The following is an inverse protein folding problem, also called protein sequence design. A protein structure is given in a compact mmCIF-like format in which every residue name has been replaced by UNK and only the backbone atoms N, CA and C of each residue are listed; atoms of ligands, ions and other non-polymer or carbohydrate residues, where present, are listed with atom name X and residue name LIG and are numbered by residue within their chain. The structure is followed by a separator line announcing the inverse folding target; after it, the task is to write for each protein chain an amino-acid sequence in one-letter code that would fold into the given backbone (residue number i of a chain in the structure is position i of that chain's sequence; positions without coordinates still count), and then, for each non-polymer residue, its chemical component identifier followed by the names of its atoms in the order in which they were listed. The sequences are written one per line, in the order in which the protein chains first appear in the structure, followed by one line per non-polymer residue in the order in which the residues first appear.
data_IF_274616458924
#
_entry.id   IF_274616458924
#
_cell.length_a   1.000
_cell.length_b   1.000
_cell.length_c   1.000
_cell.angle_alpha   90.00
_cell.angle_beta   90.00
_cell.angle_gamma   90.00
#
_symmetry.space_group_name_H-M   'P 1'
#
loop_
_entity.id
_entity.type
_entity.pdbx_description
1 polymer ?
#
# COMPACT_ATOMS: atom_id res chain seq x y z
N UNK A 1 -0.29 14.66 9.52
CA UNK A 1 -0.92 15.57 8.60
C UNK A 1 0.04 16.61 8.40
N UNK A 2 0.74 16.70 7.15
CA UNK A 2 1.34 17.90 6.38
C UNK A 2 1.64 17.44 4.75
N UNK A 3 0.99 18.05 4.00
CA UNK A 3 1.09 18.05 2.36
C UNK A 3 2.20 18.93 2.16
N UNK A 4 2.89 18.46 0.52
CA UNK A 4 3.33 18.57 -0.37
C UNK A 4 4.53 18.87 -0.41
N UNK A 5 5.32 18.01 -1.96
CA UNK A 5 5.00 18.52 -3.35
C UNK A 5 5.32 18.00 -4.43
N UNK A 6 4.58 17.10 -5.05
CA UNK A 6 5.02 16.71 -6.43
C UNK A 6 5.21 17.44 -7.70
N UNK A 7 6.24 17.74 -8.46
CA UNK A 7 5.65 19.02 -9.12
C UNK A 7 5.27 17.77 -10.66
N UNK A 8 4.32 19.17 -11.08
CA UNK A 8 4.13 18.47 -12.21
C UNK A 8 4.60 19.55 -13.38
N UNK A 9 5.46 18.90 -14.58
CA UNK A 9 4.70 19.16 -15.72
C UNK A 9 5.27 20.70 -16.94
N UNK A 10 5.68 20.77 -17.87
CA UNK A 10 5.26 20.23 -19.15
C UNK A 10 6.30 19.74 -20.29
N UNK A 11 5.19 19.23 -21.27
CA UNK A 11 5.89 19.32 -22.43
C UNK A 11 5.05 20.23 -23.50
N UNK A 12 5.92 20.35 -24.62
CA UNK A 12 6.50 21.86 -25.15
C UNK A 12 4.96 22.22 -26.26
N UNK A 13 4.97 23.41 -26.42
CA UNK A 13 4.29 24.15 -27.18
C UNK A 13 4.24 24.24 -28.73
N UNK A 14 3.60 23.79 -29.32
CA UNK A 14 3.60 24.41 -30.93
C UNK A 14 3.86 26.20 -31.11
N UNK A 15 4.57 26.74 -31.71
CA UNK A 15 4.49 27.54 -32.41
C UNK A 15 4.44 27.65 -33.85
N UNK A 16 3.37 28.64 -34.05
CA UNK A 16 3.02 29.27 -35.84
C UNK A 16 3.83 30.77 -35.89
N UNK A 17 4.26 30.72 -37.50
CA UNK A 17 4.29 31.99 -37.63
C UNK A 17 6.34 32.75 -37.68
N UNK A 18 6.92 33.14 -38.97
CA UNK A 18 6.34 33.96 -39.95
C UNK A 18 6.97 34.23 -40.75
N UNK A 19 6.68 34.53 -42.13
CA UNK A 19 7.45 34.89 -43.74
C UNK A 19 8.29 36.24 -43.57
N UNK A 20 9.69 36.43 -43.54
CA UNK A 20 10.12 37.02 -44.54
C UNK A 20 11.01 37.33 -45.43
N UNK A 21 11.32 37.44 -47.01
CA UNK A 21 12.13 37.91 -47.73
C UNK A 21 13.66 38.00 -47.55
N UNK A 22 14.47 38.03 -48.99
CA UNK A 22 15.14 38.62 -49.39
C UNK A 22 15.15 37.56 -51.34
N UNK A 23 15.29 38.64 -52.13
CA UNK A 23 15.45 38.63 -53.47
C UNK A 23 16.94 39.49 -53.81
N UNK A 24 17.44 38.40 -54.24
CA UNK A 24 18.70 39.56 -54.89
C UNK A 24 18.50 39.47 -56.63
N UNK A 25 18.39 40.41 -56.83
CA UNK A 25 18.47 40.75 -58.52
C UNK A 25 19.69 41.20 -58.84
N UNK A 26 20.33 40.63 -60.22
CA UNK A 26 21.64 41.80 -60.75
C UNK A 26 21.02 41.89 -62.14
N UNK A 27 21.18 42.81 -62.73
CA UNK A 27 20.71 42.96 -64.11
C UNK A 27 21.99 42.65 -64.74
N UNK A 28 21.30 41.71 -65.96
CA UNK A 28 22.08 42.08 -67.62
C UNK A 28 22.76 42.81 -67.81
N UNK A 29 24.31 42.55 -68.74
CA UNK A 29 24.51 43.58 -69.59
C UNK A 29 24.60 43.37 -71.02
N UNK A 30 23.93 43.97 -72.04
CA UNK A 30 24.04 43.75 -73.53
C UNK A 30 24.93 44.31 -74.49
N UNK A 31 25.48 43.46 -75.42
CA UNK A 31 25.93 44.19 -76.38
C UNK A 31 25.29 43.33 -78.07
N UNK A 32 24.60 44.46 -78.63
CA UNK A 32 24.09 44.40 -80.29
C UNK A 32 24.97 44.28 -81.01
N UNK A 33 25.82 43.89 -82.00
CA UNK A 33 25.16 44.33 -83.43
C UNK A 33 25.71 42.87 -84.24
N UNK A 34 24.82 42.82 -85.37
CA UNK A 34 24.65 43.08 -86.75
C UNK A 34 23.81 42.47 -87.41
N UNK A 35 23.02 42.89 -88.61
CA UNK A 35 21.97 42.64 -89.49
C UNK A 35 22.22 41.40 -90.14
N UNK A 36 20.79 40.49 -90.84
CA UNK A 36 21.01 40.23 -92.29
C UNK A 36 19.13 40.07 -91.98
N UNK A 37 18.85 40.75 -92.80
CA UNK A 37 17.40 40.06 -93.09
C UNK A 37 17.10 38.91 -93.99
N UNK A 38 16.23 38.10 -94.09
CA UNK A 38 15.66 36.88 -94.88
C UNK A 38 14.24 36.92 -94.80
N UNK A 39 13.19 36.41 -95.56
CA UNK A 39 12.14 36.76 -95.93
C UNK A 39 11.33 35.26 -95.07
N UNK A 40 10.13 35.77 -94.59
CA UNK A 40 9.43 34.57 -94.24
C UNK A 40 8.67 33.46 -95.00
N UNK A 41 8.66 32.47 -95.37
CA UNK A 41 7.30 31.95 -95.76
C UNK A 41 6.36 31.16 -94.66
N UNK A 42 5.12 31.11 -94.90
CA UNK A 42 4.14 31.21 -93.80
C UNK A 42 3.49 29.61 -94.10
N UNK A 43 3.22 28.95 -92.59
CA UNK A 43 2.95 27.86 -92.12
C UNK A 43 3.40 26.88 -90.91
N UNK A 44 3.88 27.57 -90.17
CA UNK A 44 3.62 26.40 -89.05
C UNK A 44 3.03 27.07 -87.68
N UNK A 45 1.53 27.38 -87.75
CA UNK A 45 0.68 27.47 -86.90
C UNK A 45 -0.11 26.27 -86.36
N UNK A 46 -0.23 25.12 -87.26
CA UNK A 46 -1.36 24.71 -87.47
C UNK A 46 -0.95 23.26 -86.82
N UNK A 47 -0.15 22.75 -86.32
CA UNK A 47 0.34 21.67 -86.40
C UNK A 47 0.86 21.04 -84.50
N UNK A 48 0.64 22.06 -83.63
CA UNK A 48 0.63 21.96 -82.28
C UNK A 48 -0.19 21.55 -81.46
N UNK A 49 -1.35 21.56 -82.09
CA UNK A 49 -2.60 21.80 -81.01
C UNK A 49 -3.47 20.57 -81.00
N UNK A 50 -2.86 19.42 -81.67
CA UNK A 50 -3.38 18.07 -81.92
C UNK A 50 -2.62 16.75 -81.71
N UNK A 51 -1.68 16.86 -80.92
CA UNK A 51 -0.52 16.20 -80.38
C UNK A 51 -0.38 15.98 -78.55
N UNK A 52 -0.98 16.85 -77.68
CA UNK A 52 -1.11 17.04 -76.90
C UNK A 52 -2.36 16.44 -75.95
N UNK A 53 -3.25 15.96 -76.29
CA UNK A 53 -4.28 15.14 -75.87
C UNK A 53 -4.08 14.02 -75.01
N UNK A 54 -3.43 13.22 -76.13
CA UNK A 54 -2.67 11.57 -76.03
C UNK A 54 -1.67 11.44 -74.35
N UNK A 55 -0.40 12.45 -74.88
CA UNK A 55 0.93 12.79 -73.65
C UNK A 55 -0.29 13.51 -72.15
N UNK A 56 -1.18 14.12 -72.44
CA UNK A 56 -1.48 14.96 -71.33
C UNK A 56 -2.59 13.95 -70.72
N UNK A 57 -3.86 13.32 -71.41
CA UNK A 57 -3.84 11.68 -70.60
C UNK A 57 -3.51 10.71 -70.02
N UNK A 58 -1.92 10.40 -70.81
CA UNK A 58 -1.38 9.67 -69.77
C UNK A 58 -0.79 10.38 -68.93
N UNK A 59 0.26 11.19 -68.87
CA UNK A 59 0.60 12.27 -67.54
C UNK A 59 -0.70 11.73 -66.66
N UNK A 60 -1.97 12.62 -66.73
CA UNK A 60 -3.18 12.66 -66.02
C UNK A 60 -3.14 10.93 -65.42
N UNK A 61 -3.13 9.86 -66.10
CA UNK A 61 -3.57 8.78 -65.66
C UNK A 61 -2.18 7.88 -64.83
N UNK A 62 -0.96 8.59 -64.97
CA UNK A 62 0.18 8.43 -64.37
C UNK A 62 0.38 9.16 -62.70
N UNK A 63 -0.67 10.40 -62.83
CA UNK A 63 -0.18 11.10 -61.60
C UNK A 63 -1.43 10.50 -60.50
N UNK A 64 -2.50 9.86 -61.30
CA UNK A 64 -3.52 9.22 -60.55
C UNK A 64 -3.33 7.83 -59.85
N UNK A 65 -2.31 7.53 -60.87
CA UNK A 65 -1.83 6.22 -59.94
C UNK A 65 -0.82 6.26 -58.78
N UNK A 66 -0.01 7.08 -59.20
CA UNK A 66 1.05 7.60 -57.99
C UNK A 66 0.02 7.96 -57.10
N UNK A 67 -0.73 9.03 -56.50
CA UNK A 67 -1.51 9.86 -55.69
C UNK A 67 -2.45 8.17 -55.14
N UNK A 68 -2.73 7.42 -55.57
CA UNK A 68 -3.56 5.86 -55.10
C UNK A 68 -2.11 5.61 -54.59
N UNK A 69 -0.86 5.10 -55.08
CA UNK A 69 -0.04 4.38 -54.86
C UNK A 69 0.42 5.28 -53.15
N UNK A 70 0.73 6.88 -53.24
CA UNK A 70 0.94 7.80 -52.42
C UNK A 70 0.06 7.49 -51.31
N UNK A 71 -1.41 7.31 -51.30
CA UNK A 71 -2.64 7.20 -50.19
C UNK A 71 -2.59 5.85 -49.71
N UNK A 72 -2.52 4.40 -50.23
CA UNK A 72 -2.52 3.42 -50.29
C UNK A 72 -1.17 2.80 -49.20
N UNK A 73 0.13 3.85 -49.45
CA UNK A 73 1.03 4.26 -48.27
C UNK A 73 1.03 4.66 -47.22
N UNK A 74 0.52 6.02 -47.71
CA UNK A 74 0.13 6.88 -46.05
C UNK A 74 -0.94 6.03 -45.44
N UNK A 75 -1.98 5.25 -46.12
CA UNK A 75 -2.80 4.46 -45.48
C UNK A 75 -2.01 2.97 -44.24
N UNK A 76 -1.10 2.63 -45.18
CA UNK A 76 -0.25 1.47 -44.35
C UNK A 76 0.15 2.19 -43.44
N UNK A 77 1.65 2.97 -43.89
CA UNK A 77 2.25 3.76 -42.53
C UNK A 77 1.38 4.14 -41.27
N UNK A 78 -0.04 4.41 -41.73
CA UNK A 78 -1.15 5.02 -40.26
C UNK A 78 -1.88 4.00 -40.08
N UNK A 79 -1.94 2.48 -40.44
CA UNK A 79 -2.34 1.25 -40.02
C UNK A 79 -1.08 0.89 -39.57
N UNK A 80 0.02 0.81 -39.83
CA UNK A 80 1.13 0.47 -38.72
C UNK A 80 1.52 0.98 -37.74
N UNK A 81 1.19 2.92 -37.80
CA UNK A 81 1.48 3.71 -36.62
C UNK A 81 0.51 3.47 -35.54
N UNK A 82 -0.92 2.94 -35.86
CA UNK A 82 -1.75 2.92 -34.63
C UNK A 82 -1.87 1.82 -34.39
N UNK A 83 -1.02 0.60 -34.93
CA UNK A 83 -0.83 -1.00 -34.61
C UNK A 83 0.03 -0.60 -33.20
N UNK A 84 1.08 0.59 -33.79
CA UNK A 84 2.46 0.36 -32.72
C UNK A 84 1.96 0.96 -31.57
N UNK A 85 0.68 1.74 -31.15
CA UNK A 85 0.14 1.92 -30.02
C UNK A 85 -0.44 0.87 -29.27
N UNK A 86 -0.28 -0.18 -29.67
CA UNK A 86 -0.82 -1.24 -28.87
C UNK A 86 -0.22 -2.38 -28.48
N UNK A 87 1.19 -2.04 -28.39
CA UNK A 87 1.86 -3.36 -27.74
C UNK A 87 1.28 -3.66 -26.30
N UNK A 88 0.61 -4.75 -26.18
CA UNK A 88 -0.02 -5.31 -25.46
C UNK A 88 0.93 -6.45 -24.63
N UNK A 89 1.14 -5.71 -23.84
CA UNK A 89 2.21 -6.77 -22.56
C UNK A 89 1.80 -8.14 -22.67
N UNK A 90 1.83 -9.31 -23.20
CA UNK A 90 1.81 -10.53 -22.95
C UNK A 90 2.77 -11.30 -22.29
N UNK A 91 3.86 -11.11 -21.18
CA UNK A 91 4.27 -11.48 -20.32
C UNK A 91 3.61 -12.13 -19.33
N UNK A 92 3.89 -13.69 -18.86
CA UNK A 92 3.06 -14.30 -17.58
C UNK A 92 2.94 -13.62 -16.35
N UNK A 93 3.59 -12.16 -16.17
CA UNK A 93 2.81 -11.60 -14.79
C UNK A 93 2.22 -10.43 -15.67
N UNK A 94 2.36 -9.84 -17.02
CA UNK A 94 0.86 -8.60 -17.29
C UNK A 94 -0.29 -9.76 -16.97
N UNK A 95 -0.21 -11.21 -17.98
CA UNK A 95 -1.36 -11.67 -17.69
C UNK A 95 -2.21 -12.54 -16.27
N UNK A 96 -1.54 -12.65 -15.50
CA UNK A 96 -1.86 -13.12 -14.29
C UNK A 96 -2.25 -11.84 -13.58
N UNK A 97 -1.69 -10.64 -13.54
CA UNK A 97 -2.16 -9.30 -12.80
C UNK A 97 -3.17 -8.87 -13.41
N UNK A 98 -3.42 -8.93 -14.73
CA UNK A 98 -4.42 -8.59 -15.72
C UNK A 98 -5.85 -9.38 -14.88
N UNK A 99 -5.59 -11.19 -15.39
CA UNK A 99 -6.74 -11.69 -14.22
C UNK A 99 -7.40 -11.26 -13.04
N UNK A 100 -6.31 -11.19 -12.25
CA UNK A 100 -6.50 -11.14 -10.84
C UNK A 100 -7.38 -9.64 -10.26
N UNK A 101 -7.25 -8.78 -11.65
CA UNK A 101 -7.79 -7.62 -11.09
C UNK A 101 -8.95 -7.75 -11.67
N UNK A 102 -8.92 -8.53 -13.00
CA UNK A 102 -10.54 -8.44 -13.67
C UNK A 102 -11.16 -9.17 -13.16
N UNK A 103 -10.59 -10.23 -12.11
CA UNK A 103 -11.63 -11.52 -11.16
C UNK A 103 -11.96 -10.24 -10.18
N UNK A 104 -11.30 -9.84 -9.90
CA UNK A 104 -11.90 -8.91 -8.85
C UNK A 104 -13.20 -7.42 -8.67
N UNK A 105 -12.53 -7.20 -10.28
CA UNK A 105 -13.82 -5.79 -10.62
C UNK A 105 -15.42 -6.62 -10.89
N UNK A 106 -16.00 -5.99 -10.83
CA UNK A 106 -17.58 -5.85 -10.78
C UNK A 106 -17.57 -4.67 -11.82
N UNK A 107 -17.92 -5.13 -13.19
CA UNK A 107 -17.70 -4.16 -14.35
C UNK A 107 -19.01 -3.72 -14.78
N UNK A 108 -20.54 -4.35 -13.63
CA UNK A 108 -22.04 -4.09 -13.97
C UNK A 108 -21.93 -2.43 -13.00
N UNK A 109 -21.11 -2.30 -12.91
CA UNK A 109 -21.38 -0.82 -11.48
C UNK A 109 -20.50 -0.06 -12.35
N UNK A 110 -20.96 1.46 -12.41
CA UNK A 110 -20.38 2.35 -12.94
C UNK A 110 -19.69 3.14 -11.96
N UNK A 111 -17.76 3.02 -12.60
CA UNK A 111 -16.98 3.60 -11.52
C UNK A 111 -16.94 4.69 -11.58
N UNK A 112 -17.64 5.75 -11.53
CA UNK A 112 -18.07 7.12 -11.65
C UNK A 112 -19.13 7.40 -10.24
N UNK A 113 -20.06 6.33 -10.10
CA UNK A 113 -20.97 6.33 -9.24
C UNK A 113 -20.07 5.51 -7.87
N UNK A 114 -19.39 4.02 -7.76
CA UNK A 114 -19.26 3.81 -6.60
C UNK A 114 -17.79 2.95 -7.56
N UNK A 115 -16.94 3.30 -7.27
CA UNK A 115 -15.54 2.83 -7.56
C UNK A 115 -15.00 1.73 -6.61
N UNK A 116 -15.25 1.62 -5.82
CA UNK A 116 -14.90 0.66 -5.04
C UNK A 116 -15.33 -0.96 -5.31
N UNK A 117 -17.44 -0.41 -5.16
CA UNK A 117 -17.73 -1.61 -6.03
C UNK A 117 -17.50 -2.20 -7.53
N UNK A 118 -16.92 -1.10 -7.82
CA UNK A 118 -16.27 -1.47 -9.58
C UNK A 118 -15.23 -1.74 -9.68
N UNK A 119 -14.63 -1.77 -8.47
CA UNK A 119 -12.46 -2.35 -8.38
C UNK A 119 -12.90 -3.60 -7.72
N UNK A 120 -13.54 -3.79 -6.84
CA UNK A 120 -13.28 -4.52 -5.80
C UNK A 120 -14.63 -5.51 -5.67
N UNK A 121 -15.68 -5.35 -5.91
CA UNK A 121 -16.91 -5.85 -5.60
C UNK A 121 -17.00 -7.16 -5.76
N UNK A 122 -16.35 -7.92 -6.56
CA UNK A 122 -16.48 -9.90 -7.02
C UNK A 122 -15.86 -9.68 -6.11
N UNK A 123 -14.20 -9.27 -5.17
CA UNK A 123 -13.11 -9.73 -4.88
C UNK A 123 -13.99 -10.15 -3.64
N UNK A 124 -14.82 -9.22 -2.60
CA UNK A 124 -15.42 -9.57 -1.22
C UNK A 124 -16.11 -10.46 -1.20
N UNK A 125 -16.97 -11.04 -2.70
CA UNK A 125 -17.90 -11.93 -2.49
C UNK A 125 -17.01 -13.03 -2.27
N UNK A 126 -15.62 -13.40 -3.17
CA UNK A 126 -14.89 -14.32 -3.20
C UNK A 126 -13.28 -14.51 -1.88
N UNK A 127 -13.55 -13.51 -1.29
CA UNK A 127 -12.48 -13.85 -0.08
C UNK A 127 -13.53 -13.44 1.10
N UNK A 128 -13.90 -13.98 1.58
CA UNK A 128 -14.97 -13.59 2.97
C UNK A 128 -14.10 -13.85 4.17
N UNK A 129 -14.24 -12.77 4.99
CA UNK A 129 -13.51 -12.65 6.39
C UNK A 129 -13.74 -14.53 7.25
N UNK A 130 -12.39 -14.82 7.58
CA UNK A 130 -11.98 -16.06 7.74
C UNK A 130 -12.98 -16.15 9.12
N UNK A 131 -13.43 -16.98 9.50
CA UNK A 131 -13.60 -17.58 11.80
C UNK A 131 -12.68 -16.58 12.50
N UNK A 132 -12.47 -16.26 13.21
CA UNK A 132 -11.88 -15.46 13.92
C UNK A 132 -10.93 -14.17 13.80
N UNK A 133 -11.38 -14.00 12.43
CA UNK A 133 -10.58 -12.74 12.31
C UNK A 133 -11.97 -11.62 11.35
N UNK A 134 -11.23 -10.25 12.01
CA UNK A 134 -12.44 -8.85 12.19
C UNK A 134 -12.15 -8.32 10.38
N UNK A 135 -11.42 -8.69 9.79
CA UNK A 135 -11.15 -7.70 8.65
C UNK A 135 -10.14 -8.96 7.72
N UNK A 136 -10.45 -8.50 6.68
CA UNK A 136 -9.79 -9.62 5.43
C UNK A 136 -9.51 -8.47 3.91
N UNK A 137 -7.84 -8.26 3.68
CA UNK A 137 -7.44 -7.43 2.28
C UNK A 137 -6.81 -8.18 1.61
N UNK A 138 -6.66 -6.84 1.01
CA UNK A 138 -5.02 -7.24 0.02
C UNK A 138 -4.02 -7.17 0.91
N UNK A 139 -3.64 -6.24 1.41
CA UNK A 139 -2.71 -6.34 2.86
C UNK A 139 -2.38 -7.45 3.74
N UNK A 140 -3.63 -7.71 4.05
CA UNK A 140 -3.56 -8.80 5.30
C UNK A 140 -2.95 -10.06 4.82
N UNK A 141 -3.73 -10.33 3.45
CA UNK A 141 -3.51 -11.26 2.57
C UNK A 141 -1.70 -11.48 2.47
N UNK A 142 -1.36 -10.40 1.74
CA UNK A 142 0.35 -10.20 1.73
C UNK A 142 0.65 -10.54 2.83
N UNK A 143 0.31 -9.78 3.98
CA UNK A 143 1.40 -10.34 5.15
C UNK A 143 1.21 -11.55 5.44
N UNK A 144 0.31 -12.51 5.52
CA UNK A 144 0.19 -13.90 5.64
C UNK A 144 0.79 -14.38 5.19
N UNK A 145 0.95 -14.17 3.80
CA UNK A 145 2.00 -14.78 2.99
C UNK A 145 3.14 -14.94 3.41
N UNK A 146 3.88 -13.66 3.85
CA UNK A 146 5.39 -12.95 4.58
C UNK A 146 5.38 -13.72 5.70
N UNK A 147 4.26 -13.81 6.56
CA UNK A 147 3.88 -14.56 7.64
C UNK A 147 4.06 -15.90 7.77
N UNK A 148 3.64 -16.54 6.41
CA UNK A 148 4.04 -18.07 6.10
C UNK A 148 5.20 -19.29 6.00
N UNK A 149 5.90 -17.81 4.91
CA UNK A 149 7.23 -17.81 5.07
C UNK A 149 8.37 -18.04 5.81
N UNK A 150 7.99 -17.06 6.98
CA UNK A 150 8.83 -16.75 7.69
C UNK A 150 8.56 -17.70 9.34
N UNK A 151 7.06 -18.47 9.28
CA UNK A 151 6.97 -19.39 9.88
C UNK A 151 7.57 -21.00 9.13
N UNK A 152 8.04 -21.05 7.90
CA UNK A 152 8.55 -22.53 7.31
C UNK A 152 9.87 -21.85 7.27
N UNK A 153 10.73 -20.86 7.68
CA UNK A 153 12.20 -20.64 7.87
C UNK A 153 12.70 -20.92 9.24
N UNK A 154 11.72 -20.27 10.39
CA UNK A 154 11.67 -20.52 11.66
C UNK A 154 11.51 -22.11 12.14
N UNK A 155 10.89 -23.10 11.14
CA UNK A 155 10.97 -24.26 11.71
C UNK A 155 11.69 -25.19 11.27
N UNK A 156 12.94 -24.66 10.67
CA UNK A 156 14.43 -25.45 10.11
C UNK A 156 14.73 -25.43 11.17
N UNK A 157 15.90 -26.14 11.04
CA UNK A 157 16.59 -26.91 11.91
C UNK A 157 17.95 -25.97 12.42
N UNK A 158 17.81 -25.50 13.47
CA UNK A 158 19.22 -24.52 13.91
C UNK A 158 20.50 -25.12 13.10
N UNK A 159 21.50 -24.23 12.74
CA UNK A 159 23.05 -24.61 12.10
C UNK A 159 23.65 -24.01 12.75
N UNK A 160 25.03 -24.81 13.19
CA UNK A 160 25.93 -24.15 14.18
C UNK A 160 26.26 -22.90 13.29
N UNK A 161 26.67 -22.95 11.60
CA UNK A 161 26.81 -22.00 10.88
C UNK A 161 26.23 -20.72 10.84
N UNK A 162 25.14 -20.67 11.60
CA UNK A 162 24.30 -19.46 11.62
C UNK A 162 24.55 -18.83 12.78
N UNK A 163 24.43 -17.37 12.41
CA UNK A 163 24.34 -16.03 13.13
C UNK A 163 23.71 -16.60 14.67
N UNK A 164 24.11 -15.91 16.06
CA UNK A 164 23.48 -16.32 17.34
C UNK A 164 21.77 -15.51 17.49
N UNK A 165 22.25 -14.84 16.55
CA UNK A 165 20.45 -13.89 16.00
C UNK A 165 19.75 -14.87 15.87
N UNK A 166 19.56 -14.93 14.63
CA UNK A 166 19.25 -16.38 14.14
C UNK A 166 18.64 -17.26 14.63
N UNK A 167 20.05 -17.90 15.35
CA UNK A 167 20.00 -19.29 16.49
C UNK A 167 18.66 -18.66 17.42
N UNK A 168 19.03 -17.77 18.51
CA UNK A 168 17.86 -17.09 18.93
C UNK A 168 16.24 -17.50 18.76
N UNK A 169 16.35 -16.80 17.53
CA UNK A 169 14.91 -16.43 17.01
C UNK A 169 14.28 -17.38 16.73
N UNK A 170 14.87 -18.72 16.08
CA UNK A 170 14.41 -20.07 15.71
C UNK A 170 14.21 -20.65 16.91
N UNK A 171 15.05 -20.37 18.03
CA UNK A 171 14.76 -21.62 19.39
C UNK A 171 13.49 -20.66 20.20
N UNK A 172 13.47 -19.19 20.50
CA UNK A 172 12.12 -18.95 20.66
C UNK A 172 10.72 -19.30 19.82
N UNK A 173 10.86 -19.40 18.85
CA UNK A 173 10.32 -19.59 17.48
C UNK A 173 9.42 -21.07 18.00
N UNK A 174 10.90 -22.18 18.11
CA UNK A 174 10.22 -23.33 18.41
C UNK A 174 9.85 -23.90 19.59
N UNK A 175 10.28 -23.17 20.76
CA UNK A 175 9.86 -23.05 22.45
C UNK A 175 7.94 -22.76 22.02
N UNK A 176 7.62 -21.81 21.32
CA UNK A 176 6.33 -21.35 21.42
C UNK A 176 5.39 -21.95 20.57
N UNK A 177 5.86 -23.06 19.48
CA UNK A 177 5.00 -23.64 18.66
C UNK A 177 5.04 -25.09 19.09
N UNK A 178 6.03 -25.44 19.93
CA UNK A 178 6.52 -26.91 20.34
C UNK A 178 4.95 -27.66 20.87
N UNK A 179 5.11 -28.73 20.24
CA UNK A 179 3.47 -29.63 20.64
C UNK A 179 3.51 -29.74 22.08
N UNK A 180 4.95 -29.79 23.05
CA UNK A 180 5.22 -29.71 24.04
C UNK A 180 4.55 -28.83 25.45
N UNK A 181 4.21 -27.79 24.78
CA UNK A 181 3.90 -26.50 24.97
C UNK A 181 2.91 -26.46 26.15
N UNK A 182 1.75 -27.40 25.81
CA UNK A 182 0.33 -27.64 26.40
C UNK A 182 0.98 -29.06 27.74
N UNK A 183 1.93 -29.49 27.64
CA UNK A 183 1.76 -30.52 28.23
C UNK A 183 1.75 -30.16 29.34
N UNK A 184 1.30 -30.91 30.71
CA UNK A 184 1.12 -30.65 32.05
C UNK A 184 2.33 -29.94 32.76
N UNK A 185 3.54 -30.47 32.53
CA UNK A 185 4.62 -30.03 33.18
C UNK A 185 5.06 -28.68 32.63
N UNK A 186 4.90 -28.01 31.50
CA UNK A 186 5.33 -27.08 31.15
C UNK A 186 4.04 -25.88 31.81
N UNK A 187 2.75 -26.62 32.30
CA UNK A 187 1.64 -25.37 31.89
C UNK A 187 1.60 -25.27 33.81
N UNK A 188 2.27 -26.25 34.47
CA UNK A 188 2.42 -26.81 35.79
C UNK A 188 3.71 -25.58 36.31
N UNK A 189 4.93 -25.68 35.61
CA UNK A 189 6.11 -24.48 35.97
C UNK A 189 5.92 -22.94 35.36
N UNK A 190 5.05 -23.03 34.31
CA UNK A 190 4.63 -21.64 33.92
C UNK A 190 3.49 -20.97 34.90
N UNK A 191 3.18 -21.71 35.72
CA UNK A 191 1.99 -21.49 36.41
C UNK A 191 2.40 -21.09 38.53
N UNK A 192 3.71 -21.76 38.57
CA UNK A 192 4.64 -21.29 39.50
C UNK A 192 5.65 -20.32 39.06
N UNK A 193 6.07 -19.88 38.04
CA UNK A 193 6.48 -18.61 37.54
C UNK A 193 5.92 -17.66 37.89
N UNK A 194 4.71 -17.96 37.14
CA UNK A 194 3.57 -17.06 37.34
C UNK A 194 3.41 -16.06 38.88
N UNK A 195 2.99 -17.25 39.58
CA UNK A 195 2.70 -16.51 41.50
C UNK A 195 4.14 -16.61 41.60
N UNK A 196 5.02 -16.52 41.31
CA UNK A 196 6.66 -16.19 41.80
C UNK A 196 6.96 -14.69 41.60
N UNK A 197 6.41 -14.18 40.34
CA UNK A 197 6.73 -13.11 39.70
C UNK A 197 5.50 -12.42 40.54
N UNK A 198 4.03 -12.67 40.59
CA UNK A 198 3.08 -12.27 41.38
C UNK A 198 3.31 -11.73 42.77
N UNK A 199 3.75 -12.47 44.15
CA UNK A 199 4.54 -12.10 44.80
C UNK A 199 5.59 -11.62 44.96
N UNK A 200 6.45 -11.20 44.24
CA UNK A 200 7.60 -10.58 44.09
C UNK A 200 6.97 -8.89 44.08
N UNK A 201 5.95 -8.72 43.38
CA UNK A 201 5.00 -7.45 42.94
C UNK A 201 3.77 -7.07 44.14
N UNK A 202 3.92 -7.76 45.47
CA UNK A 202 3.07 -7.71 46.53
C UNK A 202 2.03 -8.89 46.65
N UNK A 203 1.83 -9.82 45.42
CA UNK A 203 0.93 -10.65 45.36
C UNK A 203 -0.21 -10.08 44.44
N UNK A 204 -1.09 -11.20 44.65
CA UNK A 204 -2.68 -10.67 43.76
C UNK A 204 -3.61 -10.43 44.86
N UNK A 205 -3.92 -9.18 44.78
CA UNK A 205 -4.95 -8.97 46.10
C UNK A 205 -6.41 -9.66 46.46
N UNK A 206 -7.03 -9.98 45.19
CA UNK A 206 -7.77 -10.93 44.90
C UNK A 206 -7.83 -12.28 45.50
N UNK A 207 -6.86 -13.13 45.42
CA UNK A 207 -6.21 -14.33 46.71
C UNK A 207 -6.33 -14.68 47.87
N UNK A 208 -6.06 -13.22 48.34
CA UNK A 208 -5.58 -13.37 49.76
C UNK A 208 -6.57 -12.40 50.32
N UNK A 209 -7.84 -11.57 49.90
CA UNK A 209 -8.74 -10.86 50.44
C UNK A 209 -8.23 -9.77 51.17
N UNK A 210 -8.96 -9.48 52.44
CA UNK A 210 -8.90 -9.04 53.57
C UNK A 210 -7.33 -9.33 54.23
N UNK A 211 -6.58 -10.26 54.03
CA UNK A 211 -5.52 -10.42 54.64
C UNK A 211 -4.00 -9.91 53.79
N UNK A 212 -4.84 -9.39 52.65
CA UNK A 212 -3.61 -8.48 51.89
C UNK A 212 -2.72 -7.44 52.81
N UNK A 213 -1.91 -7.34 52.43
CA UNK A 213 -0.71 -6.55 52.88
C UNK A 213 -0.27 -6.04 51.74
N UNK A 214 0.20 -4.80 51.93
CA UNK A 214 0.60 -4.34 50.61
C UNK A 214 1.93 -4.00 51.15
N UNK A 215 3.51 -4.99 50.64
CA UNK A 215 4.69 -4.95 50.76
C UNK A 215 5.28 -3.67 50.05
N UNK A 216 5.14 -3.43 48.89
CA UNK A 216 5.43 -2.43 48.32
C UNK A 216 4.73 -1.05 47.99
N UNK A 217 5.58 0.84 48.17
CA UNK A 217 4.68 1.35 47.67
C UNK A 217 4.52 1.10 46.07
N UNK A 218 3.42 2.09 46.01
CA UNK A 218 2.54 2.35 44.26
C UNK A 218 4.00 2.89 43.66
N UNK A 219 4.58 3.64 43.89
CA UNK A 219 5.51 4.44 43.06
C UNK A 219 6.86 3.05 43.02
N UNK A 220 7.21 1.96 43.78
CA UNK A 220 8.43 0.93 43.87
C UNK A 220 7.42 -0.10 42.76
N UNK A 221 6.29 -0.15 43.03
CA UNK A 221 5.10 -1.43 42.18
C UNK A 221 5.26 -0.84 40.71
N UNK A 222 4.75 0.75 40.26
CA UNK A 222 5.01 0.72 39.26
C UNK A 222 6.42 0.60 38.16
N UNK A 223 7.48 1.40 39.24
CA UNK A 223 9.01 1.14 38.35
C UNK A 223 8.81 -0.26 38.57
N UNK A 224 8.75 -1.58 39.15
CA UNK A 224 8.52 -2.80 38.94
C UNK A 224 7.93 -3.44 37.39
N UNK A 225 6.63 -3.36 37.66
CA UNK A 225 6.07 -3.39 36.39
C UNK A 225 6.70 -2.63 35.22
N UNK A 226 7.09 -1.31 35.56
CA UNK A 226 7.80 -0.91 33.73
C UNK A 226 9.34 -1.41 34.08
N UNK A 227 9.87 -1.76 34.69
CA UNK A 227 11.59 -2.44 34.51
C UNK A 227 11.55 -3.92 33.99
N UNK A 228 10.72 -4.51 34.30
CA UNK A 228 10.71 -5.94 34.40
C UNK A 228 9.70 -6.46 33.50
N UNK A 229 9.06 -5.66 32.82
CA UNK A 229 7.64 -6.09 32.10
C UNK A 229 7.23 -5.31 31.07
N UNK A 230 7.92 -3.85 31.49
CA UNK A 230 7.52 -3.03 30.20
C UNK A 230 5.74 -2.71 30.07
N UNK A 231 5.35 -2.52 31.29
CA UNK A 231 4.13 -2.42 31.75
C UNK A 231 3.58 -1.12 32.39
N UNK A 232 2.84 -0.18 32.19
CA UNK A 232 2.50 1.23 32.48
C UNK A 232 1.07 0.77 32.98
N UNK A 233 0.37 0.78 33.77
CA UNK A 233 -1.15 0.86 34.17
C UNK A 233 -1.02 1.73 34.24
N UNK A 234 -0.92 2.80 34.51
CA UNK A 234 -1.65 4.13 35.45
C UNK A 234 -1.07 5.49 34.25
N UNK A 235 0.05 5.76 33.71
CA UNK A 235 0.87 6.50 32.88
C UNK A 235 1.93 5.98 31.81
N UNK A 236 1.49 6.09 30.86
CA UNK A 236 2.64 5.15 29.65
C UNK A 236 4.21 6.29 30.16
N UNK A 237 5.00 5.74 30.26
CA UNK A 237 6.71 6.56 30.61
C UNK A 237 7.91 6.03 29.91
N UNK A 238 7.89 6.84 28.63
CA UNK A 238 9.25 6.35 27.47
C UNK A 238 10.37 7.32 27.48
N UNK A 239 11.47 7.11 27.08
CA UNK A 239 12.17 7.62 26.59
C UNK A 239 12.20 7.99 25.10
N UNK A 240 12.06 8.99 24.44
CA UNK A 240 11.87 9.32 22.88
C UNK A 240 12.64 10.10 22.69
N UNK A 241 13.02 10.40 21.38
CA UNK A 241 13.85 11.56 21.23
C UNK A 241 12.81 12.89 21.37
N UNK A 242 13.95 13.68 21.32
CA UNK A 242 12.59 15.41 21.63
C UNK A 242 12.56 16.25 20.66
N UNK A 243 11.22 16.57 20.73
CA UNK A 243 10.62 16.90 19.19
C UNK A 243 10.90 17.84 18.68
N UNK A 244 11.71 18.85 19.89
CA UNK A 244 12.33 20.29 19.80
C UNK A 244 14.53 20.01 19.08
N UNK A 245 14.43 19.05 19.38
CA UNK A 245 15.90 18.80 19.28
C UNK A 245 16.26 16.97 19.35
N UNK A 246 15.76 16.68 18.09
CA UNK A 246 16.24 15.44 17.37
C UNK A 246 17.55 14.27 17.79
N UNK A 247 18.35 15.35 18.65
CA UNK A 247 19.99 14.63 18.81
C UNK A 247 19.77 14.52 20.21
N UNK A 248 18.68 14.79 21.30
CA UNK A 248 18.63 14.59 22.87
C UNK A 248 17.38 13.79 23.02
N UNK A 249 17.13 12.50 23.88
CA UNK A 249 16.11 12.07 24.63
C UNK A 249 15.56 12.68 25.89
N UNK A 250 14.30 12.52 25.82
CA UNK A 250 13.58 12.87 26.83
C UNK A 250 12.71 11.65 27.58
N UNK A 251 12.19 12.17 29.01
CA UNK A 251 10.91 11.07 29.39
C UNK A 251 10.00 11.86 29.22
N UNK A 252 8.86 10.81 28.55
CA UNK A 252 7.48 10.98 27.75
C UNK A 252 6.77 10.44 29.04
N UNK A 253 5.71 11.67 29.45
CA UNK A 253 4.65 10.83 30.30
C UNK A 253 3.03 11.05 29.63
N UNK A 254 2.55 9.90 29.33
CA UNK A 254 1.44 10.13 28.44
C UNK A 254 0.66 9.29 29.43
N UNK A 255 -0.84 9.45 28.93
CA UNK A 255 -1.78 8.75 29.65
C UNK A 255 -2.05 7.45 29.36
N UNK A 256 -2.13 6.38 30.37
CA UNK A 256 -2.51 4.83 30.28
C UNK A 256 -2.58 4.56 28.75
N UNK A 257 -2.53 3.41 28.11
CA UNK A 257 -2.86 2.76 27.59
C UNK A 257 -4.27 1.75 28.30
N UNK A 258 -4.97 1.56 27.23
CA UNK A 258 -6.58 0.91 28.18
C UNK A 258 -6.49 0.04 27.59
N UNK A 259 -7.21 -1.42 28.25
CA UNK A 259 -7.51 -2.38 27.83
C UNK A 259 -8.60 -2.82 26.65
N UNK A 260 -9.23 -2.13 26.38
CA UNK A 260 -10.38 -1.76 25.46
C UNK A 260 -9.76 -0.73 24.45
N UNK A 261 -8.68 -0.56 24.56
CA UNK A 261 -8.00 0.46 23.84
C UNK A 261 -8.77 2.07 23.22
N UNK A 262 -9.97 2.01 23.12
CA UNK A 262 -10.74 3.09 22.64
C UNK A 262 -11.60 3.37 24.18
N UNK A 263 -11.21 4.68 24.07
CA UNK A 263 -12.22 4.98 25.50
C UNK A 263 -14.09 5.04 25.29
N UNK A 264 -14.18 5.09 23.81
CA UNK A 264 -15.64 4.73 23.61
C UNK A 264 -16.28 3.61 23.42
N UNK A 265 -15.34 2.19 23.55
CA UNK A 265 -15.51 0.45 24.46
C UNK A 265 -16.19 0.60 25.55
N UNK A 266 -15.96 1.72 26.28
CA UNK A 266 -15.83 1.76 28.16
C UNK A 266 -17.46 2.42 27.82
N UNK A 267 -18.15 2.99 27.12
CA UNK A 267 -19.04 3.39 26.95
C UNK A 267 -20.06 2.01 26.83
N UNK A 268 -20.28 0.73 25.89
CA UNK A 268 -20.46 -0.26 25.77
C UNK A 268 -20.73 -0.78 26.88
N UNK A 269 -21.63 -1.47 27.42
CA UNK A 269 -22.67 -2.40 27.84
C UNK A 269 -22.02 -3.68 27.51
N UNK A 270 -21.86 -4.18 26.48
CA UNK A 270 -21.77 -5.15 25.81
C UNK A 270 -20.29 -5.43 26.27
N UNK A 271 -19.44 -4.53 25.64
CA UNK A 271 -18.17 -4.99 25.69
C UNK A 271 -17.50 -4.41 27.37
N UNK A 272 -18.13 -4.00 28.35
CA UNK A 272 -17.98 -3.82 29.83
C UNK A 272 -18.45 -5.26 30.12
N UNK A 273 -19.36 -5.91 29.53
CA UNK A 273 -19.93 -7.43 30.34
C UNK A 273 -19.13 -8.25 29.81
N UNK A 274 -18.71 -8.20 28.25
CA UNK A 274 -17.77 -8.88 27.97
C UNK A 274 -16.57 -9.09 28.68
N UNK A 275 -15.61 -8.21 28.80
CA UNK A 275 -14.43 -7.88 29.69
C UNK A 275 -14.63 -7.99 30.93
N UNK A 276 -15.80 -7.79 31.66
CA UNK A 276 -15.76 -8.15 33.02
C UNK A 276 -15.76 -9.88 33.23
N UNK A 277 -16.27 -10.55 32.31
CA UNK A 277 -16.84 -11.93 32.41
C UNK A 277 -15.08 -12.02 31.48
N UNK A 278 -14.27 -11.78 31.48
CA UNK A 278 -13.11 -11.99 30.74
C UNK A 278 -12.03 -12.18 32.52
N UNK A 279 -12.22 -10.65 32.84
CA UNK A 279 -11.49 -10.49 34.06
C UNK A 279 -11.81 -11.44 35.32
N UNK A 280 -13.25 -11.66 35.56
CA UNK A 280 -13.66 -12.97 36.53
C UNK A 280 -13.38 -14.07 36.27
N UNK A 281 -13.14 -14.62 34.91
CA UNK A 281 -12.63 -15.68 34.36
C UNK A 281 -11.35 -16.50 34.48
N UNK A 282 -9.95 -15.30 34.38
CA UNK A 282 -8.78 -15.16 34.54
C UNK A 282 -8.38 -14.95 36.23
N UNK A 283 -9.38 -14.52 36.87
CA UNK A 283 -9.17 -14.19 38.30
C UNK A 283 -9.93 -15.87 39.14
N UNK A 284 -11.02 -16.45 38.18
CA UNK A 284 -11.14 -17.51 38.96
C UNK A 284 -10.02 -18.86 38.51
N UNK A 285 -9.23 -18.66 37.20
CA UNK A 285 -8.62 -19.44 36.99
C UNK A 285 -7.23 -19.80 37.40
N UNK A 286 -6.86 -18.02 38.63
CA UNK A 286 -5.66 -18.52 39.51
C UNK A 286 -6.03 -18.57 40.87
N UNK A 287 -7.46 -19.19 41.16
CA UNK A 287 -7.93 -19.70 42.14
C UNK A 287 -8.68 -18.45 43.58
N UNK A 288 -9.22 -17.32 42.48
CA UNK A 288 -9.74 -16.87 43.58
C UNK A 288 -11.81 -17.53 43.48
N UNK A 289 -12.18 -16.98 44.24
CA UNK A 289 -13.70 -17.88 44.76
C UNK A 289 -14.47 -17.14 43.60
N UNK A 290 -15.36 -17.31 42.86
CA UNK A 290 -15.82 -16.90 41.79
C UNK A 290 -16.94 -15.13 42.05
N UNK A 291 -17.33 -15.24 43.47
CA UNK A 291 -18.19 -13.65 43.73
C UNK A 291 -17.31 -13.14 44.35
N UNK A 292 -15.89 -13.32 44.95
CA UNK A 292 -15.16 -12.29 45.24
C UNK A 292 -14.27 -11.84 44.26
N UNK A 293 -14.41 -12.94 42.94
CA UNK A 293 -13.42 -12.44 41.80
C UNK A 293 -14.63 -11.36 41.16
N UNK A 294 -15.45 -11.54 41.38
CA UNK A 294 -16.56 -10.70 40.52
C UNK A 294 -16.33 -9.27 41.11
N UNK A 295 -16.75 -9.18 42.51
CA UNK A 295 -16.71 -8.21 43.16
C UNK A 295 -15.66 -7.20 42.73
N UNK A 296 -14.13 -8.05 43.08
CA UNK A 296 -12.95 -7.23 43.00
C UNK A 296 -12.25 -6.61 41.49
N UNK A 297 -13.48 -7.43 40.64
CA UNK A 297 -12.64 -7.12 38.81
C UNK A 297 -13.53 -6.14 38.46
N UNK A 298 -14.86 -6.10 39.00
CA UNK A 298 -15.59 -4.77 38.94
C UNK A 298 -15.01 -3.54 39.60
N UNK A 299 -14.72 -3.43 41.22
CA UNK A 299 -13.59 -2.59 41.37
C UNK A 299 -12.60 -2.21 40.37
N UNK A 300 -11.61 -2.78 39.75
CA UNK A 300 -11.06 -2.78 39.19
C UNK A 300 -11.30 -2.27 37.42
N UNK A 301 -12.62 -2.79 37.07
CA UNK A 301 -13.24 -2.28 36.10
C UNK A 301 -13.54 -0.71 36.02
N UNK A 302 -14.11 -0.13 37.26
CA UNK A 302 -14.50 1.17 37.83
C UNK A 302 -13.64 2.21 37.83
N UNK A 303 -12.55 1.53 38.10
CA UNK A 303 -11.29 2.41 38.22
C UNK A 303 -10.44 2.71 36.74
N UNK A 304 -10.73 1.26 35.64
CA UNK A 304 -10.33 1.55 34.29
C UNK A 304 -11.26 2.52 33.90
N UNK A 305 -12.59 2.60 33.81
CA UNK A 305 -13.67 3.60 33.46
C UNK A 305 -13.74 4.72 34.14
N UNK A 306 -12.81 5.23 35.33
CA UNK A 306 -12.80 6.57 35.59
C UNK A 306 -11.58 6.51 35.03
N UNK A 307 -10.43 6.23 34.68
CA UNK A 307 -9.59 6.32 34.05
C UNK A 307 -9.49 6.82 32.60
N UNK A 308 -10.56 6.07 31.81
CA UNK A 308 -11.02 5.95 30.36
C UNK A 308 -11.31 7.68 30.22
N UNK A 309 -12.29 7.84 31.53
CA UNK A 309 -12.56 9.65 31.51
C UNK A 309 -11.98 10.46 31.62
N UNK A 310 -11.00 10.28 32.14
CA UNK A 310 -9.99 11.71 32.81
C UNK A 310 -9.66 12.04 31.06
N UNK A 311 -9.35 11.52 29.87
CA UNK A 311 -8.86 11.85 28.93
C UNK A 311 -9.70 11.34 27.75
#
# INVERSE_FOLDING_TARGET
MNNGNMNSVPLPSIASGEHDCLMNEVQIRSTSTSSKKHKHPKNWLKAHLCQNKFTFGLCLSLLLAIAIVISLLFLYVLHRRVRSERELCLTPECISLAADTYNAMDITVDPCEDFYQFACGNWDKTHPIPEGRNVRSSFESFVNDVVDLYRELLRKPILDTEPDAVKKLKTFYQACVSPERDSPAIENTTYHLLMQHLERFGGFPPLHGERWQSKLSLERLLALLHLEFNTEPLFELKVAADDMNNTQHIILLNHPSLFLQASAAYESQEEIDAYLKFMVSVATSLGVERTQARNEMERILNLEIALANCY
#
